data_IF_204465617477
#
_entry.id   IF_204465617477
#
_cell.length_a   1.000
_cell.length_b   1.000
_cell.length_c   1.000
_cell.angle_alpha   90.00
_cell.angle_beta   90.00
_cell.angle_gamma   90.00
#
_symmetry.space_group_name_H-M   'P 1'
#
loop_
_entity.id
_entity.type
_entity.pdbx_description
1 polymer ?
#
# COMPACT_ATOMS: atom_id res chain seq x y z
N UNK A 1 11.04 37.51 -4.64
CA UNK A 1 10.98 36.28 -5.66
C UNK A 1 11.21 35.29 -5.14
N UNK A 2 10.59 34.85 -4.57
CA UNK A 2 10.44 33.12 -3.71
C UNK A 2 11.17 32.26 -4.40
N UNK A 3 12.15 31.45 -4.09
CA UNK A 3 12.66 30.49 -4.57
C UNK A 3 12.05 29.56 -4.82
N UNK A 4 11.63 28.99 -6.30
CA UNK A 4 11.59 28.65 -6.98
C UNK A 4 11.98 27.56 -7.42
N UNK A 5 13.30 26.80 -6.65
CA UNK A 5 14.05 26.13 -6.78
C UNK A 5 13.36 24.66 -6.61
N UNK A 6 12.07 23.88 -6.90
CA UNK A 6 12.62 22.74 -7.15
C UNK A 6 13.39 22.10 -7.56
N UNK A 7 14.25 21.92 -7.22
CA UNK A 7 15.82 21.62 -7.07
C UNK A 7 15.81 20.49 -6.59
N UNK A 8 15.32 19.20 -7.28
CA UNK A 8 15.43 17.88 -7.88
C UNK A 8 15.60 17.65 -6.08
N UNK A 9 14.20 16.70 -5.52
CA UNK A 9 13.85 15.70 -5.35
C UNK A 9 14.65 14.31 -6.55
N UNK A 10 15.63 13.79 -5.71
CA UNK A 10 16.45 12.74 -6.48
C UNK A 10 15.53 12.38 -7.70
N UNK A 11 15.94 12.36 -8.82
CA UNK A 11 15.07 12.09 -9.99
C UNK A 11 14.41 10.88 -10.28
N UNK A 12 14.38 10.25 -9.41
CA UNK A 12 14.23 8.56 -9.08
C UNK A 12 12.63 8.85 -8.54
N UNK A 13 12.47 9.91 -7.55
CA UNK A 13 10.75 9.80 -6.37
C UNK A 13 10.21 10.58 -7.31
N UNK A 14 10.55 11.39 -8.04
CA UNK A 14 9.38 11.99 -8.81
C UNK A 14 8.88 10.94 -9.98
N UNK A 15 9.91 10.60 -10.48
CA UNK A 15 9.26 9.74 -11.73
C UNK A 15 9.00 8.75 -11.34
N UNK A 16 9.54 7.94 -10.29
CA UNK A 16 8.37 6.86 -9.34
C UNK A 16 6.43 7.42 -9.28
N UNK A 17 6.54 8.73 -8.78
CA UNK A 17 5.20 9.21 -8.88
C UNK A 17 4.32 9.23 -10.00
N UNK A 18 5.69 9.51 -10.98
CA UNK A 18 5.00 10.19 -12.43
C UNK A 18 4.38 8.31 -13.24
N UNK A 19 5.63 7.56 -13.15
CA UNK A 19 4.92 6.27 -12.89
C UNK A 19 3.65 5.58 -12.66
N UNK A 20 3.53 5.67 -11.29
CA UNK A 20 2.57 5.18 -10.35
C UNK A 20 1.31 5.86 -11.31
N UNK A 21 1.11 7.68 -12.06
CA UNK A 21 0.20 7.71 -12.35
C UNK A 21 -0.76 7.13 -13.75
N UNK A 22 0.86 6.91 -14.35
CA UNK A 22 0.61 6.02 -15.68
C UNK A 22 0.10 4.78 -15.50
N UNK A 23 0.13 4.17 -14.33
CA UNK A 23 -0.10 2.74 -14.28
C UNK A 23 -1.51 2.93 -13.69
N UNK A 24 -1.92 4.08 -12.78
CA UNK A 24 -3.24 4.13 -12.84
C UNK A 24 -4.06 4.85 -13.79
N UNK A 25 -3.79 4.72 -14.60
CA UNK A 25 -4.39 5.46 -15.79
C UNK A 25 -4.82 3.79 -16.36
N UNK A 26 -3.59 2.97 -16.88
CA UNK A 26 -3.50 1.65 -17.32
C UNK A 26 -4.74 0.57 -16.07
N UNK A 27 -4.62 0.95 -15.52
CA UNK A 27 -5.62 -0.22 -14.47
C UNK A 27 -6.80 0.18 -14.44
N UNK A 28 -7.21 1.54 -14.57
CA UNK A 28 -8.64 2.39 -15.00
C UNK A 28 -8.73 1.92 -16.18
N UNK A 29 -8.28 1.54 -16.96
CA UNK A 29 -8.62 1.33 -18.24
C UNK A 29 -9.04 -0.11 -18.52
N UNK A 30 -7.86 -0.57 -17.87
CA UNK A 30 -8.58 -2.45 -17.91
C UNK A 30 -9.19 -2.52 -17.03
N UNK A 31 -9.67 -2.25 -15.84
CA UNK A 31 -10.74 -2.16 -15.09
C UNK A 31 -12.16 -2.13 -15.62
N UNK A 32 -12.19 -1.06 -16.36
CA UNK A 32 -13.44 -0.84 -17.33
C UNK A 32 -13.72 -1.62 -18.46
N UNK A 33 -12.26 -2.01 -18.95
CA UNK A 33 -12.23 -3.50 -20.12
C UNK A 33 -12.58 -4.46 -19.88
N UNK A 34 -12.48 -4.93 -18.55
CA UNK A 34 -12.64 -6.52 -18.34
C UNK A 34 -14.12 -6.14 -17.32
N UNK A 35 -14.71 -5.67 -16.83
CA UNK A 35 -15.85 -5.28 -16.11
C UNK A 35 -16.07 -5.45 -14.57
N UNK A 36 -14.66 -5.39 -14.43
CA UNK A 36 -14.41 -5.77 -12.98
C UNK A 36 -15.07 -5.06 -12.27
N UNK A 37 -15.55 -5.95 -10.75
CA UNK A 37 -16.25 -4.98 -9.94
C UNK A 37 -15.83 -4.61 -8.58
N UNK A 38 -15.13 -2.98 -9.29
CA UNK A 38 -14.29 -2.26 -8.18
C UNK A 38 -15.17 -0.47 -7.78
N UNK A 39 -15.18 -0.05 -7.46
CA UNK A 39 -15.87 1.23 -6.99
C UNK A 39 -14.45 1.94 -5.70
N UNK A 40 -14.98 3.03 -6.44
CA UNK A 40 -14.03 4.51 -5.94
C UNK A 40 -14.58 5.44 -5.15
N UNK A 41 -16.08 5.61 -5.36
CA UNK A 41 -17.27 6.60 -4.36
C UNK A 41 -18.26 6.16 -4.28
N UNK A 42 -18.77 4.99 -3.93
CA UNK A 42 -19.62 4.67 -3.72
C UNK A 42 -20.27 4.42 -1.76
N UNK A 43 -21.50 5.04 -1.51
CA UNK A 43 -21.32 5.25 -0.44
C UNK A 43 -21.04 3.99 0.66
N UNK A 44 -20.11 4.51 1.84
CA UNK A 44 -19.50 3.29 2.65
C UNK A 44 -20.82 2.23 3.22
N UNK A 45 -20.29 0.85 3.16
CA UNK A 45 -21.45 0.05 3.58
C UNK A 45 -20.70 -1.06 3.85
N UNK A 46 -20.70 -1.19 4.82
CA UNK A 46 -19.34 -2.60 5.58
C UNK A 46 -20.48 -3.76 5.24
N UNK A 47 -20.08 -4.74 4.60
CA UNK A 47 -20.95 -5.84 4.62
C UNK A 47 -20.19 -7.05 5.20
N UNK A 48 -20.78 -6.90 6.76
CA UNK A 48 -19.90 -8.15 7.57
C UNK A 48 -19.92 -7.37 9.11
N UNK A 49 -19.38 -8.25 9.68
CA UNK A 49 -19.34 -7.91 11.20
C UNK A 49 -18.37 -6.94 11.79
N UNK A 50 -18.62 -5.43 11.42
CA UNK A 50 -17.96 -4.08 11.66
C UNK A 50 -16.90 -4.35 12.95
N UNK A 51 -17.36 -5.01 14.24
CA UNK A 51 -16.63 -5.01 15.03
C UNK A 51 -15.61 -5.81 14.79
N UNK A 52 -15.58 -7.08 14.21
CA UNK A 52 -14.11 -8.24 13.66
C UNK A 52 -13.63 -6.80 12.81
N UNK A 53 -13.79 -6.57 12.32
CA UNK A 53 -13.24 -5.40 10.51
C UNK A 53 -12.47 -4.23 11.81
N UNK A 54 -12.84 -3.89 13.08
CA UNK A 54 -12.35 -2.78 13.92
C UNK A 54 -11.20 -3.87 14.55
N UNK A 55 -11.44 -4.81 15.23
CA UNK A 55 -10.35 -5.55 15.99
C UNK A 55 -9.03 -5.83 14.56
N UNK A 56 -9.92 -6.22 13.51
CA UNK A 56 -8.13 -6.66 12.83
C UNK A 56 -7.40 -5.32 12.64
N UNK A 57 -8.70 -4.23 11.85
CA UNK A 57 -7.83 -3.26 12.15
C UNK A 57 -6.58 -2.43 12.83
N UNK A 58 -6.94 -2.71 14.23
CA UNK A 58 -6.55 -2.41 15.11
C UNK A 58 -4.99 -2.97 15.70
N UNK A 59 -5.49 -5.01 15.46
CA UNK A 59 -4.41 -5.32 15.53
C UNK A 59 -3.00 -5.12 14.61
N UNK A 60 -3.45 -5.04 13.08
CA UNK A 60 -2.56 -4.43 11.77
C UNK A 60 -2.12 -3.13 12.36
N UNK A 61 -2.54 -1.92 12.86
CA UNK A 61 -2.01 -0.97 13.51
C UNK A 61 -0.87 -1.43 14.15
N UNK A 62 -0.87 -2.13 15.12
CA UNK A 62 -0.17 -2.69 16.63
C UNK A 62 1.41 -3.27 15.63
N UNK A 63 0.75 -4.53 14.76
CA UNK A 63 1.74 -5.18 14.04
C UNK A 63 2.41 -3.71 13.39
N UNK A 64 2.03 -3.46 12.39
CA UNK A 64 2.65 -2.43 11.33
C UNK A 64 3.32 -1.37 12.71
N UNK A 65 3.25 -1.03 13.39
CA UNK A 65 4.03 -0.32 14.46
C UNK A 65 4.80 -0.79 15.24
N UNK A 66 5.07 -2.07 15.36
CA UNK A 66 5.63 -2.82 16.14
C UNK A 66 6.99 -3.41 15.31
N UNK A 67 6.54 -3.74 14.37
CA UNK A 67 7.36 -3.90 12.94
C UNK A 67 8.44 -2.74 12.71
N UNK A 68 8.02 -1.99 12.47
CA UNK A 68 8.18 0.04 12.22
C UNK A 68 9.32 -0.10 13.07
N UNK A 69 8.75 -0.12 14.71
CA UNK A 69 9.82 0.82 15.47
C UNK A 69 10.93 -0.26 15.78
N UNK A 70 10.66 -1.71 15.51
CA UNK A 70 11.93 -2.83 15.21
C UNK A 70 12.75 -2.39 14.24
N UNK A 71 12.60 -2.24 13.49
CA UNK A 71 13.21 -2.05 12.04
C UNK A 71 13.87 -0.63 12.49
N UNK A 72 13.60 0.40 12.69
CA UNK A 72 14.10 1.62 12.93
C UNK A 72 15.28 1.46 14.13
N UNK A 73 14.88 0.55 15.10
CA UNK A 73 15.67 0.71 16.23
C UNK A 73 17.26 -0.66 16.08
N UNK A 74 16.89 -1.13 14.52
CA UNK A 74 17.75 -2.06 14.03
C UNK A 74 18.92 -1.25 12.90
N UNK A 75 18.26 -0.12 12.43
CA UNK A 75 18.91 0.77 11.24
C UNK A 75 19.50 2.40 12.03
N UNK A 76 20.81 1.74 12.01
CA UNK A 76 21.59 2.85 12.13
C UNK A 76 21.58 4.03 10.79
N UNK A 77 20.82 4.01 10.32
CA UNK A 77 21.25 4.90 8.96
C UNK A 77 20.55 6.14 8.98
N UNK A 78 21.63 7.54 8.90
CA UNK A 78 21.28 8.73 9.24
C UNK A 78 20.50 9.49 7.43
N UNK A 79 20.88 9.01 6.61
CA UNK A 79 20.89 9.55 5.37
C UNK A 79 19.47 9.62 4.72
N UNK A 80 18.91 8.26 4.69
CA UNK A 80 17.42 8.45 4.27
C UNK A 80 16.32 9.44 5.21
N UNK A 81 16.70 9.28 6.56
CA UNK A 81 15.74 10.42 7.28
C UNK A 81 16.14 11.67 6.88
N UNK A 82 17.02 12.57 6.53
CA UNK A 82 17.26 13.84 6.48
C UNK A 82 16.35 14.23 4.51
N UNK A 83 16.71 13.10 3.92
CA UNK A 83 15.81 13.50 2.72
C UNK A 83 14.47 13.32 3.00
N UNK A 84 13.40 12.30 3.66
CA UNK A 84 12.16 12.84 4.18
C UNK A 84 11.77 13.73 4.71
N UNK A 85 12.72 14.64 5.55
CA UNK A 85 12.73 15.56 6.86
C UNK A 85 12.54 16.74 5.26
N UNK A 86 14.01 16.74 4.60
CA UNK A 86 13.51 18.20 3.65
C UNK A 86 12.88 18.51 2.71
N UNK A 87 12.08 16.68 2.17
CA UNK A 87 10.88 17.47 1.12
C UNK A 87 9.59 16.44 1.92
N UNK A 88 9.36 17.07 3.37
CA UNK A 88 8.09 16.42 3.75
C UNK A 88 7.00 16.84 2.90
N UNK A 89 6.67 17.78 2.76
CA UNK A 89 5.30 18.16 1.93
C UNK A 89 5.17 17.42 0.98
N UNK A 90 5.91 17.25 -0.06
CA UNK A 90 5.83 16.40 -1.24
C UNK A 90 5.60 14.86 -0.53
N UNK A 91 6.39 14.57 0.09
CA UNK A 91 6.35 12.98 0.62
C UNK A 91 4.62 12.58 1.01
N UNK A 92 4.24 13.67 1.95
CA UNK A 92 3.10 13.59 2.52
C UNK A 92 1.94 13.83 1.45
N UNK A 93 1.80 14.96 1.11
CA UNK A 93 1.02 15.17 0.68
C UNK A 93 0.79 14.93 -1.24
N UNK A 94 1.66 14.23 -1.75
CA UNK A 94 1.93 13.79 -3.14
C UNK A 94 2.55 12.68 -2.90
N UNK A 95 3.66 12.08 -2.84
CA UNK A 95 4.26 10.82 -2.88
C UNK A 95 3.56 9.76 -2.56
N UNK A 96 3.06 9.75 -0.87
CA UNK A 96 2.43 8.19 -0.53
C UNK A 96 0.98 8.65 -0.83
N UNK A 97 0.12 9.39 -0.88
CA UNK A 97 -1.28 9.17 -1.43
C UNK A 97 -1.33 8.30 -2.83
N UNK A 98 -0.22 9.22 -3.72
CA UNK A 98 -0.34 8.64 -5.13
C UNK A 98 0.05 7.09 -5.41
N UNK A 99 1.12 7.02 -4.63
CA UNK A 99 1.78 5.36 -4.53
C UNK A 99 0.89 4.65 -3.87
N UNK A 100 0.05 4.79 -2.82
CA UNK A 100 -0.75 4.01 -2.17
C UNK A 100 -2.07 3.46 -2.97
N UNK A 101 -2.52 4.87 -3.52
CA UNK A 101 -4.07 4.55 -4.50
C UNK A 101 -3.23 3.95 -5.75
N UNK A 102 -2.37 4.09 -6.35
CA UNK A 102 -1.50 3.19 -7.41
C UNK A 102 -1.30 1.82 -6.89
N UNK A 103 -1.28 1.27 -5.52
CA UNK A 103 -0.68 -0.30 -5.44
C UNK A 103 -2.46 -0.74 -5.17
N UNK A 104 -3.43 -0.03 -4.69
CA UNK A 104 -4.68 -0.61 -4.03
C UNK A 104 -5.79 -0.10 -5.71
N UNK A 105 -5.25 0.65 -6.35
CA UNK A 105 -5.88 0.25 -7.69
C UNK A 105 -5.56 -1.19 -8.67
N UNK A 106 -4.30 -1.41 -8.66
CA UNK A 106 -3.48 -2.11 -9.34
C UNK A 106 -4.25 -3.35 -8.63
N UNK A 107 -3.63 -3.84 -7.40
CA UNK A 107 -4.03 -5.11 -6.47
C UNK A 107 -5.09 -5.05 -6.29
N UNK A 108 -6.17 -4.81 -5.40
CA UNK A 108 -7.46 -4.21 -4.91
C UNK A 108 -8.60 -4.31 -6.01
N UNK A 109 -8.13 -3.46 -6.79
CA UNK A 109 -9.15 -2.78 -8.21
C UNK A 109 -8.98 -3.69 -9.60
N UNK A 110 -7.71 -4.27 -10.01
CA UNK A 110 -7.40 -5.00 -11.19
C UNK A 110 -7.44 -6.45 -10.52
N UNK A 111 -5.85 -6.43 -9.93
CA UNK A 111 -5.92 -8.17 -10.14
C UNK A 111 -6.69 -9.12 -9.56
N UNK A 112 -6.80 -8.59 -7.92
CA UNK A 112 -7.51 -9.54 -6.93
C UNK A 112 -9.32 -9.78 -7.48
N UNK A 113 -9.58 -8.73 -8.26
CA UNK A 113 -11.20 -8.91 -8.53
C UNK A 113 -10.86 -9.63 -10.30
N UNK A 114 -9.99 -9.76 -11.06
CA UNK A 114 -9.96 -10.34 -12.11
C UNK A 114 -9.20 -11.67 -11.83
N UNK A 115 -8.44 -12.12 -10.57
CA UNK A 115 -8.30 -13.52 -9.87
C UNK A 115 -9.30 -13.77 -9.14
N UNK A 116 -10.46 -13.49 -8.96
CA UNK A 116 -11.84 -13.73 -8.79
C UNK A 116 -12.63 -14.44 -9.44
N UNK A 117 -12.90 -13.72 -10.67
CA UNK A 117 -13.76 -13.65 -11.76
C UNK A 117 -13.05 -15.42 -12.04
N UNK A 118 -11.98 -15.52 -12.14
CA UNK A 118 -11.31 -17.28 -12.56
C UNK A 118 -11.03 -17.88 -11.71
N UNK A 119 -11.35 -17.60 -10.05
CA UNK A 119 -10.71 -18.64 -9.23
C UNK A 119 -12.71 -18.72 -8.19
N UNK A 120 -13.49 -18.57 -8.41
CA UNK A 120 -14.71 -18.18 -7.70
C UNK A 120 -15.72 -19.63 -8.13
N UNK A 121 -14.66 -20.34 -8.96
CA UNK A 121 -15.44 -21.64 -9.11
C UNK A 121 -15.14 -22.88 -8.20
N UNK A 122 -14.18 -22.31 -7.07
CA UNK A 122 -13.74 -23.50 -6.58
C UNK A 122 -13.33 -23.74 -5.52
N UNK A 123 -13.74 -22.31 -4.78
CA UNK A 123 -14.21 -22.83 -3.02
C UNK A 123 -14.74 -22.01 -2.38
N UNK A 124 -15.77 -21.57 -1.48
CA UNK A 124 -16.20 -20.27 -0.85
C UNK A 124 -15.80 -19.99 0.44
N UNK A 125 -14.53 -20.72 0.83
CA UNK A 125 -13.81 -20.78 2.52
C UNK A 125 -12.47 -20.30 1.87
N UNK A 126 -11.94 -20.16 1.03
CA UNK A 126 -10.33 -20.04 0.76
C UNK A 126 -10.42 -19.00 -0.08
N UNK A 127 -10.00 -17.98 0.33
CA UNK A 127 -9.68 -16.78 -1.04
C UNK A 127 -8.31 -17.23 -1.36
N UNK A 128 -7.87 -18.00 -2.57
CA UNK A 128 -6.71 -18.34 -3.03
C UNK A 128 -6.35 -17.00 -3.78
N UNK A 129 -7.45 -16.08 -4.37
CA UNK A 129 -7.28 -14.77 -5.34
C UNK A 129 -6.19 -13.67 -4.12
N UNK A 130 -6.81 -14.09 -3.09
CA UNK A 130 -6.48 -12.78 -1.99
C UNK A 130 -4.83 -13.19 -1.49
N UNK A 131 -4.22 -14.66 -1.27
CA UNK A 131 -2.53 -15.10 -1.53
C UNK A 131 -2.39 -14.91 -2.44
N UNK A 132 -2.71 -15.02 -3.96
CA UNK A 132 -2.08 -14.61 -5.08
C UNK A 132 -1.63 -13.62 -4.98
N UNK A 133 -2.59 -12.65 -5.24
CA UNK A 133 -2.19 -11.04 -4.98
C UNK A 133 -1.75 -10.90 -3.90
N UNK A 134 -1.44 -11.22 -2.92
CA UNK A 134 -0.34 -10.85 -1.42
C UNK A 134 0.78 -11.33 -2.30
N UNK A 135 0.94 -12.75 -2.60
CA UNK A 135 2.23 -13.10 -3.70
C UNK A 135 2.91 -12.35 -4.47
N UNK A 136 1.62 -11.47 -5.37
CA UNK A 136 2.40 -10.81 -6.35
C UNK A 136 3.22 -9.02 -6.28
N UNK A 137 1.97 -8.60 -5.01
CA UNK A 137 2.62 -7.42 -4.12
C UNK A 137 3.87 -7.87 -3.43
N UNK A 138 4.04 -8.71 -2.88
CA UNK A 138 5.41 -8.56 -1.69
C UNK A 138 6.14 -9.08 -2.97
N UNK A 139 6.51 -9.99 -4.57
CA UNK A 139 7.51 -9.97 -5.13
C UNK A 139 8.13 -8.66 -5.61
N UNK A 140 6.97 -8.02 -5.77
CA UNK A 140 7.21 -6.23 -6.31
C UNK A 140 8.03 -5.26 -5.11
N UNK A 141 8.43 -5.74 -4.04
CA UNK A 141 8.87 -5.44 -2.65
C UNK A 141 10.33 -5.91 -2.24
N UNK A 142 11.41 -6.82 -3.48
CA UNK A 142 12.13 -7.68 -2.94
C UNK A 142 13.21 -7.01 -3.60
N UNK A 143 12.87 -5.37 -4.09
CA UNK A 143 14.11 -4.56 -4.34
C UNK A 143 14.47 -4.31 -2.90
N UNK A 144 13.53 -4.39 -1.74
CA UNK A 144 14.25 -3.87 -0.30
C UNK A 144 15.41 -4.53 0.07
N UNK A 145 15.92 -5.46 -0.33
CA UNK A 145 17.02 -6.44 -0.18
C UNK A 145 18.17 -5.29 -0.44
N UNK A 146 18.05 -4.10 -1.70
CA UNK A 146 19.03 -3.53 -2.60
C UNK A 146 19.17 -2.38 -1.80
N UNK A 147 17.97 -2.41 -0.83
CA UNK A 147 18.05 -0.38 0.24
C UNK A 147 17.72 -0.49 1.16
N UNK A 148 17.71 -1.77 2.07
CA UNK A 148 17.87 -1.90 3.54
C UNK A 148 19.07 -3.27 4.09
N UNK A 149 19.20 -3.18 5.25
CA UNK A 149 19.82 -4.61 5.89
C UNK A 149 19.27 -5.49 5.85
N UNK A 150 20.01 -7.01 5.70
CA UNK A 150 18.97 -8.11 5.11
C UNK A 150 17.85 -8.22 6.02
N UNK A 151 18.07 -7.99 7.48
CA UNK A 151 17.15 -8.18 8.56
C UNK A 151 15.78 -7.46 8.81
N UNK A 152 16.49 -6.06 8.32
CA UNK A 152 14.97 -5.33 7.87
C UNK A 152 14.18 -5.92 7.06
N UNK A 153 15.22 -5.83 6.02
CA UNK A 153 14.48 -6.26 4.29
C UNK A 153 13.52 -7.21 4.57
N UNK A 154 13.95 -8.90 5.45
CA UNK A 154 13.09 -9.80 5.90
C UNK A 154 11.70 -9.01 6.43
N UNK A 155 11.99 -8.63 7.67
CA UNK A 155 10.87 -7.95 7.91
C UNK A 155 10.04 -7.11 7.50
N UNK A 156 10.42 -6.38 6.91
CA UNK A 156 9.28 -5.89 5.29
C UNK A 156 8.97 -6.05 4.55
N UNK A 157 9.62 -7.51 3.72
CA UNK A 157 8.88 -7.82 3.09
C UNK A 157 7.43 -8.95 3.67
N UNK A 158 7.97 -10.02 5.20
CA UNK A 158 7.08 -10.51 5.74
C UNK A 158 5.36 -8.77 6.44
N UNK A 159 5.95 -7.79 6.46
CA UNK A 159 4.69 -6.89 7.11
C UNK A 159 4.06 -6.82 5.70
N UNK A 160 4.72 -6.68 4.18
CA UNK A 160 4.57 -6.18 3.19
C UNK A 160 2.96 -7.72 2.76
N UNK A 161 3.97 -8.76 3.11
CA UNK A 161 2.88 -9.80 2.66
C UNK A 161 1.20 -10.40 3.83
N UNK A 162 1.62 -9.85 5.13
CA UNK A 162 0.69 -9.43 5.97
C UNK A 162 -0.18 -8.58 6.17
N UNK A 163 0.11 -7.00 5.58
CA UNK A 163 -0.43 -6.19 5.38
C UNK A 163 -1.04 -6.69 3.85
N UNK A 164 -1.12 -7.03 2.72
CA UNK A 164 -1.57 -7.21 1.78
C UNK A 164 -2.59 -8.33 2.35
N UNK A 165 -2.13 -8.87 2.65
CA UNK A 165 -3.77 -10.09 2.96
C UNK A 165 -4.95 -9.64 3.56
N UNK A 166 -4.23 -8.44 5.05
CA UNK A 166 -5.50 -7.94 5.28
C UNK A 166 -6.09 -6.56 4.36
N UNK A 167 -5.73 -6.16 3.43
CA UNK A 167 -5.74 -5.50 2.37
C UNK A 167 -6.91 -6.21 1.33
N UNK A 168 -6.42 -6.85 1.72
CA UNK A 168 -7.72 -8.02 0.36
C UNK A 168 -8.81 -8.50 1.24
N UNK A 169 -8.65 -8.18 2.68
CA UNK A 169 -10.00 -8.87 3.39
C UNK A 169 -10.63 -7.49 3.59
N UNK A 170 -10.22 -6.47 3.63
CA UNK A 170 -10.61 -5.48 3.37
C UNK A 170 -11.85 -4.74 2.88
N UNK A 171 -11.00 -5.33 1.18
CA UNK A 171 -11.71 -4.88 0.02
C UNK A 171 -12.85 -5.59 0.49
N UNK A 172 -12.85 -6.77 0.35
CA UNK A 172 -13.86 -7.90 0.10
C UNK A 172 -15.15 -7.08 1.27
N UNK A 173 -14.60 -6.65 2.45
CA UNK A 173 -16.03 -6.43 3.78
C UNK A 173 -16.46 -4.93 3.14
N UNK A 174 -15.63 -4.43 2.10
CA UNK A 174 -15.88 -2.76 1.69
C UNK A 174 -16.67 -3.21 0.62
N UNK A 175 -16.89 -4.15 -0.23
CA UNK A 175 -17.21 -4.58 -1.71
C UNK A 175 -16.58 -3.85 -2.56
N UNK A 176 -15.05 -4.27 -2.24
CA UNK A 176 -14.37 -3.83 -3.29
C UNK A 176 -14.22 -2.24 -3.85
N UNK A 177 -14.37 -1.84 -2.63
CA UNK A 177 -13.67 -0.23 -1.87
C UNK A 177 -12.67 0.64 -2.13
N UNK A 178 -11.86 0.84 -2.92
CA UNK A 178 -10.52 1.03 -3.21
C UNK A 178 -10.09 2.71 -2.47
N UNK A 179 -11.33 3.33 -2.31
CA UNK A 179 -11.03 4.32 -1.38
C UNK A 179 -10.61 4.51 0.02
N UNK A 180 -11.48 3.47 0.18
CA UNK A 180 -10.91 2.61 1.92
C UNK A 180 -9.63 2.38 2.10
N UNK A 181 -9.11 1.19 1.46
CA UNK A 181 -8.01 1.00 1.35
C UNK A 181 -6.95 1.71 0.92
N UNK A 182 -6.84 2.94 -0.05
CA UNK A 182 -5.98 3.69 -0.67
C UNK A 182 -6.13 5.08 0.94
N UNK A 183 -6.85 5.24 1.69
CA UNK A 183 -6.93 5.76 2.66
C UNK A 183 -6.22 4.97 3.88
N UNK A 184 -6.58 3.86 4.43
CA UNK A 184 -5.83 3.62 5.32
C UNK A 184 -4.66 3.31 4.93
N UNK A 185 -3.94 2.79 3.92
CA UNK A 185 -2.68 2.30 2.67
C UNK A 185 -1.94 3.63 3.55
N UNK A 186 -2.27 4.72 2.97
CA UNK A 186 -1.52 6.16 2.90
C UNK A 186 -1.28 6.42 4.30
N UNK A 187 -2.11 5.92 5.87
CA UNK A 187 -2.18 6.15 6.75
C UNK A 187 -1.20 5.41 6.96
N UNK A 188 -0.71 4.43 6.71
CA UNK A 188 0.42 3.63 7.40
C UNK A 188 1.62 3.79 6.98
N UNK A 189 1.57 4.54 5.28
CA UNK A 189 2.84 5.13 5.00
C UNK A 189 3.43 6.37 5.92
N UNK A 190 2.41 7.11 6.08
CA UNK A 190 2.37 8.05 7.31
C UNK A 190 2.29 7.69 8.81
N UNK A 191 1.95 6.72 9.14
CA UNK A 191 2.81 6.12 10.50
C UNK A 191 4.26 5.53 9.91
N UNK A 192 4.53 4.68 8.94
CA UNK A 192 5.68 4.34 8.82
C UNK A 192 6.77 5.55 8.94
N UNK A 193 6.73 6.67 7.95
CA UNK A 193 7.57 8.48 7.79
C UNK A 193 7.56 8.32 9.01
N UNK A 194 6.54 8.86 9.88
CA UNK A 194 6.87 9.43 11.81
C UNK A 194 7.34 8.89 12.38
N UNK A 195 7.30 7.02 12.16
CA UNK A 195 8.45 6.54 13.42
C UNK A 195 9.74 6.70 12.93
N UNK A 196 9.96 6.47 11.44
CA UNK A 196 11.22 7.00 10.72
C UNK A 196 12.02 7.71 11.19
N UNK A 197 11.10 8.93 10.88
CA UNK A 197 11.56 10.84 10.92
C UNK A 197 12.04 10.84 12.67
N UNK A 198 11.08 10.25 13.73
CA UNK A 198 11.11 10.98 14.63
C UNK A 198 11.38 10.32 16.29
N UNK A 199 11.47 8.34 15.41
CA UNK A 199 12.11 7.70 16.73
C UNK A 199 13.69 7.11 16.10
#
# INVERSE_FOLDING_TARGET
MVYLSLFFIDNTEYRSVVFSIVLIVICRFLIKKYKLPTYYFKKFRITGNTTRLIIYTVIMIILFVGINITQNLLDASKEMRNDYLQNIIFYLSISFPIKAFGEEILYRGLILPYLETKTNRLNKNFNISNIITSILMTITHIGFFYIMPFYNAILAIILVFIASLYFGYLAKVTKQNILICGIIHTLFNYIHFFIYCYF
#
